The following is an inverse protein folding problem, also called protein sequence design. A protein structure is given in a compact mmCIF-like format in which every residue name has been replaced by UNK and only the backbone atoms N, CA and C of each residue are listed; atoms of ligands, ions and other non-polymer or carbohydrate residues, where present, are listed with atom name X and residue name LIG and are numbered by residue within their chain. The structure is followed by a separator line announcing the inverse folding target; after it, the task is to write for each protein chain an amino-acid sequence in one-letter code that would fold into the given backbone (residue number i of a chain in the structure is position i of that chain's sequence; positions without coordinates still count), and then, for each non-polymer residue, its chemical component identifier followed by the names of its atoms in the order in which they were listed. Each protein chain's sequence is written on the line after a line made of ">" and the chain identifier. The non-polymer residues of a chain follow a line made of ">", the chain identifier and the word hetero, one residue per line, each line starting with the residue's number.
data_IF_488941698287
#
_entry.id   IF_488941698287
#
_cell.length_a   1.000
_cell.length_b   1.000
_cell.length_c   1.000
_cell.angle_alpha   90.00
_cell.angle_beta   90.00
_cell.angle_gamma   90.00
#
_symmetry.space_group_name_H-M   'P 1'
#
loop_
_entity.id
_entity.type
_entity.pdbx_description
1 polymer ?
#
# COMPACT_ATOMS: atom_id res chain seq x y z
N UNK A 1 -26.03 -52.53 -16.91
CA UNK A 1 -24.92 -51.98 -18.28
C UNK A 1 -23.95 -51.57 -17.49
N UNK A 2 -23.40 -52.07 -17.02
CA UNK A 2 -21.86 -52.38 -18.23
C UNK A 2 -20.74 -52.05 -16.97
N UNK A 3 -20.37 -52.42 -16.32
CA UNK A 3 -18.58 -53.04 -16.62
C UNK A 3 -17.51 -52.63 -16.91
N UNK A 4 -16.36 -52.61 -16.10
CA UNK A 4 -15.09 -52.47 -16.52
C UNK A 4 -14.46 -51.31 -16.68
N UNK A 5 -13.49 -51.38 -15.79
CA UNK A 5 -12.11 -51.52 -16.23
C UNK A 5 -10.76 -51.47 -15.01
N UNK A 6 -10.10 -52.70 -14.99
CA UNK A 6 -8.89 -52.98 -13.98
C UNK A 6 -7.66 -53.07 -14.48
N UNK A 7 -6.49 -51.96 -13.49
CA UNK A 7 -5.38 -52.74 -13.58
C UNK A 7 -4.23 -51.76 -12.00
N UNK A 8 -3.63 -52.17 -11.33
CA UNK A 8 -2.73 -53.53 -11.03
C UNK A 8 -1.27 -52.95 -10.80
N UNK A 9 -0.99 -53.04 -9.63
CA UNK A 9 0.42 -53.55 -9.52
C UNK A 9 1.54 -53.00 -10.00
N UNK A 10 3.01 -52.42 -9.83
CA UNK A 10 4.01 -52.29 -8.86
C UNK A 10 4.56 -52.10 -8.12
N UNK A 11 5.43 -52.64 -7.52
CA UNK A 11 6.32 -52.64 -5.51
C UNK A 11 7.82 -52.96 -6.53
N UNK A 12 8.53 -51.96 -5.75
CA UNK A 12 9.78 -51.91 -6.03
C UNK A 12 10.48 -51.41 -4.71
N UNK A 13 10.87 -52.49 -3.38
CA UNK A 13 12.13 -52.39 -3.32
C UNK A 13 13.18 -52.98 -3.59
N UNK A 14 14.31 -52.51 -3.52
CA UNK A 14 15.64 -53.31 -2.51
C UNK A 14 16.89 -51.86 -2.11
N UNK A 15 16.82 -51.57 -0.63
CA UNK A 15 18.83 -51.92 -0.22
C UNK A 15 19.98 -51.18 -0.29
N UNK A 16 20.05 -50.49 0.28
CA UNK A 16 21.19 -50.35 1.23
C UNK A 16 22.80 -50.42 0.23
N UNK A 17 23.98 -49.63 0.21
CA UNK A 17 24.99 -50.07 0.70
C UNK A 17 26.15 -48.84 0.03
N UNK A 18 26.57 -47.85 1.12
CA UNK A 18 28.23 -47.83 1.77
C UNK A 18 28.70 -47.75 0.74
N UNK A 19 29.78 -46.46 1.36
CA UNK A 19 31.19 -46.20 1.28
C UNK A 19 31.68 -45.91 -0.42
N UNK A 20 33.06 -44.88 -0.59
CA UNK A 20 34.14 -44.75 0.18
C UNK A 20 34.42 -44.02 -1.11
N UNK A 21 35.40 -42.49 -1.00
CA UNK A 21 36.66 -42.24 -1.59
C UNK A 21 36.38 -41.49 -3.19
N UNK A 22 37.33 -40.83 -4.11
CA UNK A 22 37.81 -39.87 -4.02
C UNK A 22 38.63 -38.43 -4.57
N UNK A 23 38.45 -37.29 -4.25
CA UNK A 23 39.37 -36.28 -4.99
C UNK A 23 40.33 -36.97 -6.25
N UNK A 24 40.54 -35.95 -7.42
CA UNK A 24 41.13 -34.82 -6.92
C UNK A 24 40.84 -33.44 -7.82
N UNK A 25 41.42 -32.40 -7.68
CA UNK A 25 42.76 -31.81 -8.19
C UNK A 25 42.83 -30.50 -7.79
N UNK A 26 44.13 -30.25 -6.53
CA UNK A 26 45.01 -29.28 -6.08
C UNK A 26 45.97 -28.37 -8.01
N UNK A 27 46.68 -27.89 -8.06
CA UNK A 27 47.31 -27.48 -6.55
C UNK A 27 47.83 -25.40 -6.70
N UNK A 28 48.61 -24.80 -6.44
CA UNK A 28 49.82 -25.06 -5.65
C UNK A 28 50.79 -24.03 -4.85
N UNK A 29 50.85 -23.69 -3.57
CA UNK A 29 52.22 -23.72 -3.47
C UNK A 29 51.99 -23.03 -1.83
N UNK A 30 53.59 -23.15 -0.69
CA UNK A 30 54.81 -23.46 -0.94
C UNK A 30 55.57 -23.82 0.07
N UNK A 31 56.16 -24.99 0.41
CA UNK A 31 57.60 -25.02 0.96
C UNK A 31 57.40 -25.30 2.58
N UNK A 32 57.49 -26.33 3.26
CA UNK A 32 59.24 -27.00 3.72
C UNK A 32 59.78 -26.40 4.85
N UNK A 33 60.06 -26.89 6.03
CA UNK A 33 60.40 -28.34 6.28
C UNK A 33 61.01 -28.46 7.60
N UNK A 34 60.19 -29.84 8.72
CA UNK A 34 61.10 -30.73 9.03
C UNK A 34 62.30 -30.59 10.46
N UNK A 35 61.53 -30.88 11.25
CA UNK A 35 61.36 -32.50 12.12
C UNK A 35 63.35 -32.38 12.62
N UNK A 36 63.26 -33.30 13.84
CA UNK A 36 63.08 -34.09 14.63
C UNK A 36 64.86 -34.59 15.40
N UNK A 37 64.90 -34.57 16.87
CA UNK A 37 65.17 -35.41 17.69
C UNK A 37 66.48 -36.04 17.77
N UNK A 38 66.68 -36.26 19.35
CA UNK A 38 67.53 -36.88 20.08
C UNK A 38 68.91 -37.32 19.84
N UNK A 39 70.23 -37.60 20.99
CA UNK A 39 71.20 -38.28 20.81
C UNK A 39 71.86 -38.05 22.45
N UNK A 40 72.11 -38.95 23.26
CA UNK A 40 72.86 -38.99 24.34
C UNK A 40 74.31 -39.74 23.71
N UNK A 41 75.57 -39.16 24.37
CA UNK A 41 75.97 -39.41 25.85
C UNK A 41 77.90 -38.98 26.31
N UNK A 42 78.12 -39.21 27.77
CA UNK A 42 79.12 -39.64 28.35
C UNK A 42 80.10 -38.27 28.73
N UNK A 43 80.44 -38.50 30.13
CA UNK A 43 81.70 -38.89 30.95
C UNK A 43 82.49 -37.16 31.34
N UNK A 44 82.45 -36.92 32.96
CA UNK A 44 83.65 -36.79 33.88
C UNK A 44 84.73 -36.12 33.40
N UNK A 45 84.76 -34.82 34.94
CA UNK A 45 86.04 -35.72 35.92
C UNK A 45 86.02 -33.98 36.72
N UNK A 46 86.16 -34.53 38.14
CA UNK A 46 86.68 -33.89 39.18
C UNK A 46 87.34 -32.82 39.15
N UNK A 47 87.11 -32.02 40.28
CA UNK A 47 87.33 -32.13 42.20
C UNK A 47 87.26 -30.71 42.50
N UNK A 48 87.14 -30.43 43.88
CA UNK A 48 87.94 -30.41 44.65
C UNK A 48 87.65 -28.42 45.84
N UNK A 49 86.97 -28.30 47.03
CA UNK A 49 87.96 -27.45 47.73
C UNK A 49 87.27 -26.09 47.97
N UNK A 50 87.46 -24.96 48.96
CA UNK A 50 87.50 -25.03 50.15
C UNK A 50 86.10 -23.99 50.82
N UNK A 51 85.82 -24.70 51.73
CA UNK A 51 85.54 -23.44 53.46
C UNK A 51 86.10 -22.73 53.89
N UNK A 52 85.87 -21.70 54.25
CA UNK A 52 85.28 -21.75 55.71
C UNK A 52 84.96 -20.11 56.46
N UNK A 53 83.93 -20.57 57.33
CA UNK A 53 83.40 -19.93 59.03
C UNK A 53 83.97 -18.01 58.95
N UNK A 54 82.66 -17.48 59.09
CA UNK A 54 83.11 -16.38 60.19
C UNK A 54 81.95 -16.23 60.99
N UNK A 55 81.41 -16.10 62.46
CA UNK A 55 80.19 -15.52 62.83
C UNK A 55 80.31 -14.25 63.75
N UNK A 56 79.09 -13.48 63.67
CA UNK A 56 79.30 -12.39 65.01
C UNK A 56 77.58 -11.88 65.08
N UNK A 57 77.58 -11.84 65.72
CA UNK A 57 76.80 -11.19 67.35
C UNK A 57 75.45 -10.08 67.34
N UNK A 58 74.77 -10.09 67.40
CA UNK A 58 73.82 -9.17 68.11
C UNK A 58 73.66 -7.83 67.91
N UNK A 59 71.94 -7.64 68.25
CA UNK A 59 71.58 -6.33 68.56
C UNK A 59 71.64 -4.83 68.32
N UNK A 60 70.87 -3.96 67.69
CA UNK A 60 69.35 -3.88 68.36
C UNK A 60 69.17 -2.75 68.52
N UNK A 61 67.80 -1.88 67.52
CA UNK A 61 67.09 -0.92 68.41
C UNK A 61 65.76 -1.03 67.52
N UNK A 62 65.10 -0.45 68.75
CA UNK A 62 63.73 0.73 68.52
C UNK A 62 62.45 0.05 67.70
N UNK A 63 61.66 0.22 68.43
CA UNK A 63 60.39 -0.40 68.21
C UNK A 63 59.77 1.18 67.58
N UNK A 64 59.19 1.06 66.42
CA UNK A 64 57.80 2.00 66.21
C UNK A 64 56.93 1.21 65.66
N UNK A 65 55.46 1.06 66.03
CA UNK A 65 54.74 0.38 66.10
C UNK A 65 53.37 0.97 65.36
N UNK A 66 53.09 0.04 64.43
CA UNK A 66 52.99 0.69 63.15
C UNK A 66 51.40 -0.67 62.81
N UNK A 67 50.13 -0.18 63.34
CA UNK A 67 49.13 -1.52 63.42
C UNK A 67 48.84 -1.97 61.85
N UNK A 68 48.78 -3.07 61.61
CA UNK A 68 48.24 -3.92 60.09
C UNK A 68 49.41 -4.72 59.51
N UNK A 69 49.87 -5.97 59.80
CA UNK A 69 51.15 -6.40 59.44
C UNK A 69 50.30 -7.53 58.55
N UNK A 70 50.67 -7.27 57.54
CA UNK A 70 49.45 -8.94 56.34
C UNK A 70 50.90 -9.31 55.94
N UNK A 71 50.96 -10.06 57.08
CA UNK A 71 52.32 -11.03 57.27
C UNK A 71 52.13 -12.28 56.21
N UNK A 72 52.76 -12.34 54.90
CA UNK A 72 52.62 -13.76 54.20
C UNK A 72 51.39 -14.39 53.55
N UNK A 73 50.78 -13.67 52.62
CA UNK A 73 50.46 -14.55 51.78
C UNK A 73 51.35 -14.31 50.44
N UNK A 74 51.80 -15.79 49.96
CA UNK A 74 52.15 -16.13 49.02
C UNK A 74 51.64 -14.91 47.40
N UNK A 75 52.13 -14.54 46.40
CA UNK A 75 51.54 -13.47 45.56
C UNK A 75 50.71 -14.06 44.82
N UNK A 76 50.12 -15.58 44.67
CA UNK A 76 49.07 -16.53 44.39
C UNK A 76 47.92 -16.17 44.81
N UNK A 77 47.70 -16.39 45.90
CA UNK A 77 46.43 -15.70 47.35
C UNK A 77 45.93 -14.47 47.11
N UNK A 78 46.79 -13.38 47.28
CA UNK A 78 46.16 -11.94 46.65
C UNK A 78 45.47 -12.19 45.67
N UNK A 79 46.12 -12.75 44.72
CA UNK A 79 45.79 -12.57 43.28
C UNK A 79 44.00 -13.47 42.77
N UNK A 80 43.92 -14.19 43.27
CA UNK A 80 42.52 -15.20 43.67
C UNK A 80 41.68 -14.11 44.55
N UNK A 81 41.74 -13.81 45.95
CA UNK A 81 41.50 -12.49 46.30
C UNK A 81 40.86 -11.76 45.49
N UNK A 82 41.60 -10.44 44.94
CA UNK A 82 41.20 -9.36 44.02
C UNK A 82 40.29 -10.18 42.94
N UNK A 83 40.75 -11.37 41.85
CA UNK A 83 39.63 -11.95 41.16
C UNK A 83 38.30 -12.53 42.12
N UNK A 84 38.63 -12.98 42.84
CA UNK A 84 37.19 -13.42 43.63
C UNK A 84 36.10 -12.17 44.21
N UNK A 85 36.88 -11.02 44.30
CA UNK A 85 36.45 -9.54 44.87
C UNK A 85 35.73 -8.86 43.64
N UNK A 86 36.29 -8.99 42.43
CA UNK A 86 36.20 -8.64 41.12
C UNK A 86 35.30 -9.02 40.65
N UNK A 87 34.85 -10.49 41.06
CA UNK A 87 34.09 -11.32 40.54
C UNK A 87 32.58 -10.85 41.14
N UNK A 88 32.64 -10.75 42.49
CA UNK A 88 31.50 -10.75 43.58
C UNK A 88 31.25 -9.09 43.49
N UNK A 89 32.17 -8.43 43.32
CA UNK A 89 31.13 -6.95 42.77
C UNK A 89 30.47 -6.79 41.87
N UNK A 90 31.33 -7.36 40.70
CA UNK A 90 30.64 -6.69 39.08
C UNK A 90 29.77 -7.81 38.77
N UNK A 91 29.84 -8.82 39.68
CA UNK A 91 28.78 -10.25 39.02
C UNK A 91 27.79 -10.40 39.69
N UNK A 92 28.30 -10.84 41.10
CA UNK A 92 27.22 -11.53 42.48
C UNK A 92 26.27 -9.91 42.56
N UNK A 93 26.97 -9.19 43.19
CA UNK A 93 26.32 -8.28 43.67
C UNK A 93 25.72 -7.23 42.70
N UNK A 94 25.36 -7.14 41.29
CA UNK A 94 24.32 -6.81 40.27
C UNK A 94 23.80 -7.99 40.28
N UNK A 95 23.85 -9.12 40.05
CA UNK A 95 22.69 -10.51 40.00
C UNK A 95 21.66 -10.28 41.00
N UNK A 96 22.36 -10.15 42.36
CA UNK A 96 21.98 -10.29 43.58
C UNK A 96 20.56 -9.17 43.64
N UNK A 97 21.18 -7.72 43.67
CA UNK A 97 19.97 -6.66 43.40
C UNK A 97 19.34 -6.56 42.28
N UNK A 98 19.46 -7.16 40.93
CA UNK A 98 18.74 -7.18 39.94
C UNK A 98 17.51 -8.73 39.76
N UNK A 99 17.80 -9.76 40.82
CA UNK A 99 17.00 -10.84 41.43
C UNK A 99 15.88 -10.28 42.16
N UNK A 100 16.65 -9.12 43.64
CA UNK A 100 15.78 -8.79 44.25
C UNK A 100 14.86 -8.28 43.87
N UNK A 101 15.31 -7.06 42.48
CA UNK A 101 14.15 -6.45 41.71
C UNK A 101 12.85 -7.48 40.98
N UNK A 102 13.75 -8.00 40.22
CA UNK A 102 12.75 -9.07 39.31
C UNK A 102 12.01 -9.67 40.39
N UNK A 103 11.92 -9.88 41.48
CA UNK A 103 11.40 -10.90 42.40
C UNK A 103 10.18 -10.19 43.24
N UNK A 104 10.84 -9.02 43.58
CA UNK A 104 10.00 -8.56 44.65
C UNK A 104 9.45 -7.30 44.63
N UNK A 105 9.97 -6.15 43.79
CA UNK A 105 9.76 -5.02 43.18
C UNK A 105 8.87 -5.00 41.74
N UNK A 106 9.43 -5.24 40.94
CA UNK A 106 8.96 -6.15 39.66
C UNK A 106 7.57 -6.26 39.68
N UNK A 107 6.49 -5.13 38.91
CA UNK A 107 5.23 -5.14 38.98
C UNK A 107 4.51 -6.05 38.25
N UNK A 108 3.85 -6.88 38.17
CA UNK A 108 2.97 -8.18 37.44
C UNK A 108 2.22 -7.08 36.25
N UNK A 109 2.86 -7.94 34.99
CA UNK A 109 2.01 -7.39 33.87
C UNK A 109 1.41 -8.97 33.13
N UNK A 110 0.37 -8.07 32.65
CA UNK A 110 -0.89 -9.50 31.73
C UNK A 110 -0.68 -8.94 30.57
N UNK A 111 -1.07 -9.81 30.10
CA UNK A 111 -0.33 -10.05 28.18
C UNK A 111 -1.65 -10.64 27.79
N UNK A 112 -2.65 -9.77 26.61
CA UNK A 112 -3.71 -10.17 25.94
C UNK A 112 -3.30 -10.11 24.47
N UNK A 113 -3.58 -11.29 23.68
CA UNK A 113 -2.97 -11.19 22.67
C UNK A 113 -4.76 -11.62 21.50
N UNK A 114 -4.39 -10.26 20.61
CA UNK A 114 -5.53 -10.42 19.42
C UNK A 114 -5.04 -11.15 18.19
N UNK A 115 -5.49 -12.09 17.76
CA UNK A 115 -5.37 -12.22 15.78
C UNK A 115 -6.17 -12.10 14.86
N UNK A 116 -5.67 -11.33 14.15
CA UNK A 116 -7.13 -11.34 13.15
C UNK A 116 -6.20 -11.35 11.24
N UNK A 117 -6.74 -11.43 10.17
CA UNK A 117 -6.57 -11.08 9.27
C UNK A 117 -7.15 -9.74 8.37
N UNK A 118 -6.37 -8.73 7.39
CA UNK A 118 -7.05 -8.32 6.76
C UNK A 118 -7.32 -8.90 5.38
N UNK A 119 -8.99 -9.32 5.15
CA UNK A 119 -9.22 -9.82 3.97
C UNK A 119 -9.95 -8.61 3.11
N UNK A 120 -9.26 -8.30 1.72
CA UNK A 120 -9.98 -8.24 0.54
C UNK A 120 -11.10 -8.80 -0.40
N UNK A 121 -11.57 -8.63 -1.09
CA UNK A 121 -12.16 -9.81 -2.21
C UNK A 121 -11.11 -9.16 -3.44
N UNK A 122 -9.68 -9.49 -3.56
CA UNK A 122 -9.06 -9.55 -4.25
C UNK A 122 -9.55 -10.36 -5.43
N UNK A 123 -10.57 -10.05 -6.09
CA UNK A 123 -10.60 -10.92 -7.37
C UNK A 123 -9.27 -11.46 -8.09
N UNK A 124 -8.93 -12.99 -7.74
CA UNK A 124 -7.73 -13.53 -8.58
C UNK A 124 -7.81 -13.27 -10.17
N UNK A 125 -7.39 -12.25 -10.44
CA UNK A 125 -7.02 -11.54 -11.53
C UNK A 125 -6.07 -12.39 -12.81
N UNK A 126 -7.02 -13.80 -12.85
CA UNK A 126 -6.82 -15.04 -13.51
C UNK A 126 -6.22 -14.34 -14.71
N UNK A 127 -5.26 -13.47 -15.23
CA UNK A 127 -4.91 -13.07 -16.40
C UNK A 127 -3.62 -12.35 -16.16
N UNK A 128 -3.95 -11.87 -14.71
CA UNK A 128 -2.37 -11.02 -14.98
C UNK A 128 -0.77 -11.50 -14.17
N UNK A 129 -0.85 -12.24 -13.30
CA UNK A 129 0.55 -12.74 -12.44
C UNK A 129 1.17 -13.52 -13.18
N UNK A 130 1.13 -13.84 -14.42
CA UNK A 130 1.79 -15.13 -15.11
C UNK A 130 3.37 -14.81 -15.32
N UNK A 131 3.85 -13.35 -15.27
CA UNK A 131 4.87 -12.57 -15.13
C UNK A 131 5.58 -12.45 -13.95
N UNK A 132 4.62 -12.05 -12.96
CA UNK A 132 5.37 -12.17 -11.61
C UNK A 132 5.74 -13.22 -11.16
N UNK A 133 5.12 -14.27 -11.33
CA UNK A 133 5.23 -16.03 -10.88
C UNK A 133 6.40 -16.28 -11.80
N UNK A 134 6.88 -16.30 -12.67
CA UNK A 134 7.81 -16.13 -13.48
C UNK A 134 9.00 -15.52 -13.16
N UNK A 135 9.04 -14.23 -12.52
CA UNK A 135 10.42 -13.42 -12.10
C UNK A 135 10.77 -13.42 -10.63
N UNK A 136 9.46 -14.14 -9.59
CA UNK A 136 9.72 -14.41 -8.28
C UNK A 136 9.23 -13.01 -7.86
N UNK A 137 8.85 -11.89 -8.29
CA UNK A 137 8.60 -10.78 -8.11
C UNK A 137 6.97 -10.96 -7.55
N UNK A 138 6.23 -11.76 -7.29
CA UNK A 138 4.94 -12.11 -6.94
C UNK A 138 5.08 -10.69 -6.50
N UNK A 139 3.83 -9.91 -7.04
CA UNK A 139 3.44 -8.51 -6.59
C UNK A 139 3.05 -8.69 -5.22
N UNK A 140 3.80 -7.67 -4.40
CA UNK A 140 3.63 -7.47 -2.90
C UNK A 140 1.97 -6.80 -2.73
N UNK A 141 1.18 -8.19 -2.46
CA UNK A 141 -0.33 -7.62 -2.90
C UNK A 141 -0.90 -6.25 -1.93
N UNK A 142 -1.75 -6.03 -2.57
CA UNK A 142 -2.34 -4.82 -1.60
C UNK A 142 -2.37 -4.95 -0.23
N UNK A 143 -3.25 -6.04 0.44
CA UNK A 143 -3.75 -6.43 1.29
C UNK A 143 -2.05 -6.64 2.69
N UNK A 144 -1.23 -6.91 1.86
CA UNK A 144 0.22 -6.68 2.36
C UNK A 144 0.64 -5.35 2.95
N UNK A 145 0.74 -4.42 2.46
CA UNK A 145 0.78 -3.09 2.57
C UNK A 145 -0.45 -2.86 3.26
N UNK A 146 -1.28 -2.61 2.97
CA UNK A 146 -2.71 -2.34 4.41
C UNK A 146 -2.61 -2.82 5.45
N UNK A 147 -1.87 -3.93 5.34
CA UNK A 147 -1.48 -5.30 7.34
C UNK A 147 -0.35 -4.09 7.70
N UNK A 148 0.31 -3.67 6.91
CA UNK A 148 1.75 -2.90 7.72
C UNK A 148 1.29 -1.31 8.35
N UNK A 149 0.24 -0.65 7.06
CA UNK A 149 -0.33 0.64 7.91
C UNK A 149 -1.29 0.19 9.34
N UNK A 150 -1.69 -0.90 9.29
CA UNK A 150 -3.06 -1.31 10.51
C UNK A 150 -1.32 -1.44 11.23
N UNK A 151 -0.87 -2.11 10.95
CA UNK A 151 0.64 -1.96 12.53
C UNK A 151 1.29 -1.02 12.79
N UNK A 152 1.37 -0.21 11.75
CA UNK A 152 1.93 1.63 12.41
C UNK A 152 0.99 2.12 13.09
N UNK A 153 -0.07 2.20 12.60
CA UNK A 153 -1.31 2.66 12.84
C UNK A 153 -1.77 2.42 14.48
N UNK A 154 -1.45 1.20 14.99
CA UNK A 154 -1.82 0.72 16.11
C UNK A 154 -0.65 0.84 17.27
N UNK A 155 0.38 0.93 16.48
CA UNK A 155 1.51 1.92 17.24
C UNK A 155 1.46 3.48 17.37
N UNK A 156 1.14 4.24 16.58
CA UNK A 156 0.76 5.83 16.56
C UNK A 156 -0.05 6.03 17.22
N UNK A 157 0.11 7.25 17.07
CA UNK A 157 -0.18 8.94 18.12
C UNK A 157 -1.54 8.69 18.43
N UNK A 158 -2.15 8.53 17.44
CA UNK A 158 -3.61 8.97 17.34
C UNK A 158 -3.86 7.82 18.14
N UNK A 159 -3.65 6.39 17.98
CA UNK A 159 -4.57 5.04 18.89
C UNK A 159 -4.19 5.74 20.37
N UNK A 160 -3.26 6.27 20.95
CA UNK A 160 -2.58 6.44 21.95
C UNK A 160 -3.30 7.41 22.76
N UNK A 161 -4.24 9.09 21.77
CA UNK A 161 -4.93 10.05 21.99
C UNK A 161 -6.41 9.38 22.21
N UNK A 162 -6.61 8.43 21.02
CA UNK A 162 -8.11 7.73 21.48
C UNK A 162 -8.19 6.88 22.57
N UNK A 163 -6.91 5.60 22.81
CA UNK A 163 -7.29 4.97 24.28
C UNK A 163 -6.61 6.00 25.64
N UNK A 164 -6.12 7.38 25.59
CA UNK A 164 -6.09 7.91 26.71
C UNK A 164 -7.56 9.00 27.18
N UNK A 165 -8.06 9.04 25.89
CA UNK A 165 -9.82 9.55 25.85
C UNK A 165 -10.39 8.76 26.79
N UNK A 166 -10.68 6.99 26.42
CA UNK A 166 -11.78 6.33 26.37
C UNK A 166 -11.44 5.69 27.48
N UNK A 167 -10.20 5.23 27.61
CA UNK A 167 -9.93 4.44 29.11
C UNK A 167 -8.74 4.56 30.04
N UNK A 168 -8.72 6.74 30.03
CA UNK A 168 -7.50 7.20 30.72
C UNK A 168 -6.56 6.30 30.89
N UNK A 169 -5.87 5.87 29.78
CA UNK A 169 -4.39 4.64 29.73
C UNK A 169 -3.40 5.30 31.00
N UNK A 170 -3.21 6.59 30.89
CA UNK A 170 -2.35 7.73 31.31
C UNK A 170 -2.57 7.50 32.76
N UNK A 171 -3.84 7.35 33.47
CA UNK A 171 -3.84 7.44 35.08
C UNK A 171 -3.52 5.59 35.41
N UNK A 172 -3.88 4.86 34.65
CA UNK A 172 -3.80 3.58 34.61
C UNK A 172 -2.16 3.59 34.45
N UNK A 173 -1.08 3.95 33.68
CA UNK A 173 0.15 3.41 33.90
C UNK A 173 0.98 4.26 34.97
N UNK A 174 0.25 5.71 35.53
CA UNK A 174 1.06 6.69 36.61
C UNK A 174 0.15 5.63 37.68
N UNK A 175 -0.39 4.74 38.18
CA UNK A 175 -0.66 4.51 39.06
C UNK A 175 0.43 3.51 40.11
N UNK A 176 0.04 4.35 41.42
CA UNK A 176 1.25 3.53 42.13
C UNK A 176 1.61 1.89 42.67
N UNK A 177 0.82 1.24 42.03
CA UNK A 177 0.99 -0.53 41.93
C UNK A 177 2.03 -0.56 40.79
N UNK A 178 2.27 0.24 40.01
CA UNK A 178 3.09 0.12 38.88
C UNK A 178 5.15 0.62 39.55
N UNK A 179 5.75 -0.43 39.01
CA UNK A 179 6.99 0.02 39.94
C UNK A 179 7.77 0.84 39.42
N UNK A 180 8.69 1.46 40.33
CA UNK A 180 9.54 3.01 39.71
C UNK A 180 10.01 3.00 38.42
N UNK A 181 10.46 1.79 37.54
CA UNK A 181 10.85 1.63 36.53
C UNK A 181 9.94 1.88 35.37
N UNK A 182 8.78 1.30 35.49
CA UNK A 182 7.78 1.02 34.15
C UNK A 182 7.06 2.27 34.65
N UNK A 183 6.81 3.23 36.04
CA UNK A 183 5.67 3.54 36.56
C UNK A 183 5.49 5.03 35.37
N UNK A 184 4.29 5.86 34.99
CA UNK A 184 4.66 6.91 34.13
C UNK A 184 4.38 8.09 35.20
N UNK A 185 4.85 9.31 34.68
CA UNK A 185 4.41 10.62 35.32
C UNK A 185 3.20 10.72 35.54
N UNK A 186 2.37 11.52 36.24
CA UNK A 186 0.69 12.00 36.19
C UNK A 186 0.24 13.20 35.36
N UNK A 187 1.08 13.42 34.62
CA UNK A 187 1.08 14.93 33.84
C UNK A 187 2.20 14.80 32.48
N UNK A 188 2.53 14.03 31.89
CA UNK A 188 2.93 13.93 30.60
C UNK A 188 2.67 14.75 29.02
N UNK A 189 3.64 14.72 28.22
CA UNK A 189 3.14 15.00 26.83
C UNK A 189 2.92 13.50 26.29
N UNK A 190 2.27 13.59 25.11
CA UNK A 190 1.67 12.75 24.58
C UNK A 190 2.72 11.82 24.06
N UNK A 191 3.62 12.69 23.39
CA UNK A 191 5.02 11.84 22.54
C UNK A 191 5.42 11.01 23.55
N UNK A 192 5.79 11.55 25.36
CA UNK A 192 6.48 10.23 26.05
C UNK A 192 5.28 9.20 26.18
N UNK A 193 3.96 9.87 26.03
CA UNK A 193 2.88 8.20 26.34
C UNK A 193 3.07 7.21 25.14
N UNK A 194 3.32 7.87 24.07
CA UNK A 194 3.45 6.99 22.52
C UNK A 194 4.70 6.49 22.82
N UNK A 195 5.77 6.44 23.20
CA UNK A 195 7.25 6.20 23.77
C UNK A 195 6.80 4.74 24.34
N UNK A 196 6.62 5.32 25.35
CA UNK A 196 6.25 3.90 26.31
C UNK A 196 5.22 3.13 25.71
N UNK A 197 4.03 3.44 24.97
CA UNK A 197 2.89 2.65 24.28
C UNK A 197 3.29 1.49 23.82
N UNK A 198 4.45 2.10 22.52
CA UNK A 198 5.41 1.18 21.73
C UNK A 198 6.29 0.07 22.63
N UNK A 199 6.08 0.22 24.17
CA UNK A 199 6.88 -0.91 24.52
C UNK A 199 5.88 -1.49 25.37
N UNK A 200 4.40 -1.12 25.50
CA UNK A 200 3.10 -2.51 25.83
C UNK A 200 2.63 -2.73 24.52
N UNK A 201 3.11 -2.13 23.48
CA UNK A 201 2.05 -3.44 22.28
C UNK A 201 3.45 -3.65 21.58
N UNK A 202 3.03 -5.25 20.97
CA UNK A 202 3.80 -5.75 19.87
C UNK A 202 3.09 -6.52 19.22
N UNK A 203 3.17 -6.13 17.72
CA UNK A 203 2.46 -6.11 16.45
C UNK A 203 3.61 -7.04 15.47
N UNK A 204 2.94 -8.10 15.37
CA UNK A 204 3.87 -8.84 14.46
C UNK A 204 2.94 -9.37 13.15
N UNK A 205 3.49 -9.67 11.54
CA UNK A 205 2.71 -9.93 10.56
C UNK A 205 3.68 -11.09 10.28
N UNK A 206 3.21 -12.38 10.15
CA UNK A 206 3.29 -13.54 9.49
C UNK A 206 2.96 -13.26 7.97
N UNK A 207 4.03 -13.34 7.25
CA UNK A 207 3.97 -13.40 5.41
C UNK A 207 3.09 -14.62 5.02
N UNK A 208 3.70 -16.01 5.46
CA UNK A 208 2.64 -16.81 4.98
C UNK A 208 1.83 -17.41 5.58
N UNK A 209 1.35 -16.75 6.89
CA UNK A 209 -0.53 -16.96 6.95
C UNK A 209 -1.16 -15.56 6.26
N UNK A 210 -0.43 -14.31 6.10
CA UNK A 210 -1.02 -13.31 6.26
C UNK A 210 -1.82 -12.73 8.08
N UNK A 211 -1.41 -13.61 8.67
CA UNK A 211 -2.34 -12.87 10.08
C UNK A 211 -1.42 -11.66 10.46
N UNK A 212 -2.01 -10.95 11.52
CA UNK A 212 -1.55 -10.18 12.11
C UNK A 212 -1.83 -10.76 13.61
N UNK A 213 -0.89 -10.49 14.44
CA UNK A 213 -0.74 -10.96 15.92
C UNK A 213 -0.33 -9.65 16.76
N UNK A 214 -1.63 -9.18 17.62
CA UNK A 214 -1.09 -8.06 18.29
C UNK A 214 -1.18 -8.21 19.62
N UNK A 215 0.31 -8.24 20.20
CA UNK A 215 -0.07 -8.45 21.85
C UNK A 215 0.35 -7.10 22.61
N UNK A 216 -1.11 -7.19 23.80
CA UNK A 216 -1.42 -5.67 24.36
C UNK A 216 -1.11 -5.95 25.99
N UNK A 217 0.05 -5.52 26.61
CA UNK A 217 0.11 -5.58 27.72
C UNK A 217 0.29 -4.22 28.52
N UNK A 218 -0.67 -4.80 29.76
CA UNK A 218 -0.96 -3.95 31.23
C UNK A 218 -0.78 -4.25 32.68
N UNK A 219 -1.02 -3.42 33.27
CA UNK A 219 -0.95 -3.63 35.29
C UNK A 219 -1.85 -4.85 35.32
N UNK A 220 -3.33 -4.43 35.14
CA UNK A 220 -4.42 -5.27 35.85
C UNK A 220 -5.05 -5.95 34.31
N UNK A 221 -5.57 -7.73 34.75
CA UNK A 221 -5.86 -8.28 33.84
C UNK A 221 -7.24 -7.62 33.00
N UNK A 222 -8.30 -7.07 33.59
CA UNK A 222 -9.23 -6.13 33.68
C UNK A 222 -8.96 -4.92 32.18
N UNK A 223 -7.88 -4.39 32.62
CA UNK A 223 -7.70 -3.21 31.93
C UNK A 223 -6.54 -3.39 30.37
N UNK A 224 -6.15 -4.72 30.52
CA UNK A 224 -5.42 -5.40 29.58
C UNK A 224 -6.25 -6.46 28.85
N UNK A 225 -7.79 -6.23 28.84
CA UNK A 225 -8.74 -7.40 27.87
C UNK A 225 -9.26 -5.79 27.64
N UNK A 226 -9.95 -4.50 28.10
CA UNK A 226 -10.57 -3.15 27.84
C UNK A 226 -9.56 -2.57 26.86
N UNK A 227 -8.41 -2.43 27.14
CA UNK A 227 -7.12 -1.76 25.87
C UNK A 227 -7.20 -2.82 25.00
N UNK A 228 -6.99 -4.02 24.56
CA UNK A 228 -7.30 -4.82 23.44
C UNK A 228 -8.33 -5.08 23.06
N UNK A 229 -9.39 -5.02 23.30
CA UNK A 229 -10.79 -4.35 22.75
C UNK A 229 -10.99 -3.65 22.15
N UNK A 230 -10.43 -2.19 22.96
CA UNK A 230 -10.35 -1.02 22.21
C UNK A 230 -9.16 -1.21 21.05
N UNK A 231 -7.91 -1.56 20.97
CA UNK A 231 -7.33 -1.73 19.91
C UNK A 231 -7.34 -2.26 18.88
N UNK A 232 -8.57 -3.47 19.18
CA UNK A 232 -8.91 -4.28 17.85
C UNK A 232 -10.45 -3.14 17.37
N UNK A 233 -11.22 -2.36 18.02
CA UNK A 233 -12.10 -1.82 17.80
C UNK A 233 -11.64 -0.68 16.61
N UNK A 234 -10.35 0.18 17.06
CA UNK A 234 -9.75 0.99 16.38
C UNK A 234 -9.15 0.63 15.01
N UNK A 235 -8.33 -0.54 14.99
CA UNK A 235 -7.78 -1.72 13.80
C UNK A 235 -9.17 -1.75 12.82
N UNK A 236 -10.04 -2.59 13.47
CA UNK A 236 -11.48 -2.44 12.61
C UNK A 236 -12.16 -1.19 11.87
N UNK A 237 -12.21 0.34 12.62
CA UNK A 237 -12.51 1.13 12.28
C UNK A 237 -11.89 1.38 11.23
N UNK A 238 -10.29 1.66 11.29
CA UNK A 238 -9.68 2.19 10.12
C UNK A 238 -9.90 1.47 8.92
N UNK A 239 -9.71 -0.28 8.73
CA UNK A 239 -9.83 -0.98 7.60
C UNK A 239 -11.07 -0.45 6.95
N UNK A 240 -12.34 -0.38 7.82
CA UNK A 240 -13.44 0.20 7.46
C UNK A 240 -13.45 1.46 7.07
N UNK A 241 -13.22 2.39 7.30
CA UNK A 241 -12.72 3.95 6.84
C UNK A 241 -12.20 3.48 5.33
N UNK A 242 -10.63 3.14 5.37
CA UNK A 242 -10.09 2.37 4.27
C UNK A 242 -11.09 2.67 2.98
N UNK A 243 -11.66 1.20 3.12
CA UNK A 243 -11.90 0.64 2.40
C UNK A 243 -13.60 1.61 1.89
N UNK A 244 -14.65 2.34 2.50
CA UNK A 244 -15.64 3.07 2.52
C UNK A 244 -15.01 4.65 1.18
N UNK A 245 -13.84 5.24 2.07
CA UNK A 245 -12.94 6.39 1.28
C UNK A 245 -12.74 5.38 0.25
N UNK A 246 -11.85 4.09 -0.37
CA UNK A 246 -11.72 3.68 -1.64
C UNK A 246 -13.09 3.34 -2.31
N UNK A 247 -14.29 2.86 -1.86
CA UNK A 247 -15.40 2.42 -2.63
C UNK A 247 -15.99 3.98 -3.19
N UNK A 248 -15.98 5.03 -2.21
CA UNK A 248 -16.00 6.26 -2.56
C UNK A 248 -15.66 7.15 -3.64
N UNK A 249 -14.01 6.93 -3.73
CA UNK A 249 -13.46 7.85 -4.33
C UNK A 249 -13.47 6.95 -6.06
N UNK A 250 -13.53 5.57 -6.06
CA UNK A 250 -13.69 4.37 -7.08
C UNK A 250 -15.01 5.27 -7.82
N UNK A 251 -15.98 6.11 -7.10
CA UNK A 251 -17.33 5.83 -7.98
C UNK A 251 -17.31 7.26 -8.07
N UNK A 252 -16.84 8.03 -7.66
CA UNK A 252 -16.93 9.44 -7.24
C UNK A 252 -16.70 10.13 -8.80
N UNK A 253 -15.44 9.37 -9.28
CA UNK A 253 -15.01 9.71 -10.34
C UNK A 253 -15.68 9.66 -11.97
N UNK A 254 -16.60 8.49 -11.86
CA UNK A 254 -17.18 8.01 -13.11
C UNK A 254 -18.68 9.19 -12.64
N UNK A 255 -19.22 9.07 -11.87
CA UNK A 255 -20.63 10.02 -11.38
C UNK A 255 -20.41 11.22 -11.87
N UNK A 256 -18.74 11.74 -11.81
CA UNK A 256 -18.55 13.58 -12.40
C UNK A 256 -18.56 13.05 -14.56
N UNK A 257 -17.98 11.70 -14.70
CA UNK A 257 -17.90 12.09 -16.25
C UNK A 257 -19.67 11.74 -16.45
N UNK A 258 -20.83 11.15 -16.14
CA UNK A 258 -21.71 10.64 -16.29
C UNK A 258 -22.64 12.32 -16.35
N UNK A 259 -22.30 12.89 -15.15
CA UNK A 259 -22.88 14.31 -15.10
C UNK A 259 -22.15 15.53 -16.11
N UNK A 260 -20.88 15.35 -16.95
CA UNK A 260 -20.72 15.91 -17.52
C UNK A 260 -20.73 15.56 -18.97
N UNK A 261 -21.51 14.07 -19.20
CA UNK A 261 -21.62 13.89 -20.58
C UNK A 261 -23.25 14.40 -20.45
N UNK A 262 -23.67 14.12 -19.12
CA UNK A 262 -25.77 14.72 -19.20
C UNK A 262 -25.32 16.26 -19.71
N UNK A 263 -25.03 16.70 -19.01
CA UNK A 263 -24.60 18.67 -19.27
C UNK A 263 -24.84 18.49 -20.55
N UNK A 264 -23.51 17.87 -21.72
CA UNK A 264 -23.31 18.36 -22.94
C UNK A 264 -23.93 17.76 -23.89
N UNK A 265 -25.09 16.64 -23.30
CA UNK A 265 -26.02 16.32 -24.02
C UNK A 265 -27.63 16.65 -24.07
N UNK A 266 -27.78 17.55 -22.93
CA UNK A 266 -28.80 18.64 -22.48
C UNK A 266 -28.21 19.68 -23.25
N UNK A 267 -27.47 20.51 -23.66
CA UNK A 267 -27.25 21.88 -24.22
C UNK A 267 -27.31 21.11 -25.70
N UNK A 268 -26.88 20.13 -26.09
CA UNK A 268 -27.11 20.02 -27.61
C UNK A 268 -28.51 19.51 -27.89
N UNK A 269 -28.91 19.04 -27.17
CA UNK A 269 -30.74 18.91 -27.12
C UNK A 269 -30.88 20.55 -26.85
N UNK A 270 -30.77 21.58 -25.99
CA UNK A 270 -31.42 22.64 -26.31
C UNK A 270 -30.49 23.59 -27.75
N UNK A 271 -29.30 23.51 -27.99
CA UNK A 271 -29.45 23.86 -29.45
C UNK A 271 -30.01 23.53 -30.74
N UNK A 272 -30.44 22.04 -30.74
CA UNK A 272 -31.19 21.54 -31.69
C UNK A 272 -32.75 21.88 -31.25
N UNK A 273 -33.31 22.21 -30.17
CA UNK A 273 -34.69 22.73 -29.77
C UNK A 273 -34.78 24.13 -30.56
N UNK A 274 -33.67 25.00 -30.02
CA UNK A 274 -33.50 26.73 -30.43
C UNK A 274 -33.38 26.82 -31.76
N UNK A 275 -32.78 25.50 -32.12
CA UNK A 275 -32.66 25.48 -34.19
C UNK A 275 -33.97 25.40 -34.92
N UNK A 276 -35.07 24.60 -34.40
CA UNK A 276 -35.66 23.70 -34.69
C UNK A 276 -37.22 25.53 -34.57
N UNK A 277 -37.05 25.84 -33.84
CA UNK A 277 -37.83 27.17 -32.79
C UNK A 277 -37.71 28.24 -34.10
N UNK A 278 -36.14 28.70 -34.29
CA UNK A 278 -35.71 29.75 -35.35
C UNK A 278 -36.46 29.13 -36.38
N UNK A 279 -36.20 28.43 -37.25
CA UNK A 279 -36.35 27.68 -38.53
C UNK A 279 -38.20 27.00 -38.71
N UNK A 280 -38.71 27.47 -37.76
CA UNK A 280 -40.08 27.03 -37.37
C UNK A 280 -40.07 25.54 -38.37
N UNK A 281 -39.37 24.80 -38.59
CA UNK A 281 -39.41 23.45 -39.32
C UNK A 281 -39.20 21.93 -38.15
N UNK A 282 -40.10 21.46 -38.39
CA UNK A 282 -40.18 19.95 -37.42
C UNK A 282 -38.74 19.43 -37.74
N UNK A 283 -38.68 19.31 -38.84
CA UNK A 283 -37.90 18.66 -39.84
C UNK A 283 -37.05 19.27 -41.00
N UNK A 284 -36.26 19.67 -41.11
CA UNK A 284 -35.39 20.71 -42.30
C UNK A 284 -35.36 20.07 -43.28
N UNK A 285 -34.28 18.67 -43.25
CA UNK A 285 -34.27 17.84 -44.27
C UNK A 285 -35.46 17.74 -45.33
N UNK A 286 -36.62 17.35 -44.15
CA UNK A 286 -37.76 16.64 -45.44
C UNK A 286 -38.32 17.97 -45.90
N UNK A 287 -38.51 19.12 -44.86
CA UNK A 287 -39.24 20.25 -45.36
C UNK A 287 -38.45 20.32 -46.69
N UNK A 288 -37.26 20.96 -46.56
CA UNK A 288 -36.22 20.92 -47.95
C UNK A 288 -36.38 19.99 -49.20
N UNK A 289 -36.65 18.76 -48.97
CA UNK A 289 -36.83 17.81 -49.57
C UNK A 289 -38.10 18.27 -50.64
N UNK A 290 -39.04 18.39 -49.78
CA UNK A 290 -40.58 19.03 -49.99
C UNK A 290 -40.69 19.87 -51.10
N UNK A 291 -39.95 21.29 -50.81
CA UNK A 291 -40.04 22.08 -50.81
C UNK A 291 -38.79 22.04 -52.33
N UNK A 292 -37.93 21.65 -52.23
CA UNK A 292 -37.16 20.62 -53.96
C UNK A 292 -38.25 20.42 -54.89
N UNK A 293 -38.93 19.57 -54.35
CA UNK A 293 -39.66 18.95 -55.15
C UNK A 293 -41.01 19.65 -55.45
N UNK A 294 -41.46 20.27 -54.86
CA UNK A 294 -42.37 21.52 -55.37
C UNK A 294 -41.88 22.34 -56.15
N UNK A 295 -40.80 22.87 -56.83
CA UNK A 295 -40.26 24.07 -56.91
C UNK A 295 -39.81 23.05 -58.47
N UNK A 296 -39.26 21.94 -58.34
CA UNK A 296 -39.52 20.85 -59.74
C UNK A 296 -40.10 20.77 -60.25
N UNK A 297 -41.65 20.14 -59.55
CA UNK A 297 -42.48 20.80 -60.20
C UNK A 297 -43.26 22.04 -60.91
N UNK A 298 -43.04 23.09 -60.65
CA UNK A 298 -43.55 24.54 -61.07
C UNK A 298 -42.66 24.52 -61.76
N UNK A 299 -41.36 24.60 -62.03
CA UNK A 299 -40.18 24.35 -62.88
C UNK A 299 -40.57 23.56 -64.23
N UNK A 300 -41.17 22.71 -64.11
CA UNK A 300 -41.65 21.21 -64.81
C UNK A 300 -42.62 22.05 -66.15
N UNK A 301 -44.17 22.77 -65.32
CA UNK A 301 -44.61 23.63 -65.16
C UNK A 301 -44.65 24.91 -66.52
N UNK A 302 -43.53 25.09 -65.87
CA UNK A 302 -42.93 26.55 -66.72
C UNK A 302 -42.01 26.22 -67.62
N UNK A 303 -41.14 25.29 -67.80
CA UNK A 303 -41.16 24.33 -69.48
C UNK A 303 -41.75 23.74 -70.24
N UNK A 304 -43.51 23.45 -70.06
CA UNK A 304 -44.60 23.18 -70.63
C UNK A 304 -45.07 24.16 -71.32
N UNK A 305 -44.93 25.35 -70.90
CA UNK A 305 -45.79 26.17 -70.97
C UNK A 305 -44.93 27.40 -71.61
N UNK A 306 -43.37 27.25 -71.57
CA UNK A 306 -42.75 27.85 -72.46
C UNK A 306 -42.67 27.58 -74.05
N UNK A 307 -42.85 25.66 -73.82
CA UNK A 307 -42.85 24.58 -74.95
C UNK A 307 -43.59 25.19 -75.69
N UNK A 308 -44.96 25.41 -74.95
CA UNK A 308 -46.24 25.79 -75.70
C UNK A 308 -46.07 27.05 -76.65
N UNK A 309 -45.64 28.03 -75.84
CA UNK A 309 -45.09 29.48 -76.28
C UNK A 309 -44.39 29.64 -77.62
N UNK A 310 -43.47 28.62 -77.44
CA UNK A 310 -42.47 28.59 -78.62
C UNK A 310 -43.28 27.94 -79.91
N UNK A 311 -44.03 27.08 -79.60
CA UNK A 311 -44.95 26.71 -80.80
C UNK A 311 -46.13 27.52 -81.39
N UNK A 312 -46.48 28.29 -80.38
CA UNK A 312 -47.59 28.99 -80.89
C UNK A 312 -46.64 30.77 -81.57
N UNK A 313 -45.75 31.15 -80.90
CA UNK A 313 -45.04 32.05 -81.36
C UNK A 313 -44.73 32.26 -82.61
N UNK A 314 -44.31 31.31 -83.69
CA UNK A 314 -44.50 30.69 -84.55
C UNK A 314 -45.52 30.60 -85.90
N UNK A 315 -47.19 30.38 -85.47
CA UNK A 315 -47.86 30.20 -86.31
C UNK A 315 -48.78 31.11 -85.50
N UNK A 316 -49.07 31.85 -84.49
CA UNK A 316 -49.95 32.68 -84.81
C UNK A 316 -49.68 33.88 -84.47
N UNK A 317 -50.46 35.05 -84.98
CA UNK A 317 -49.95 36.62 -84.71
C UNK A 317 -49.71 36.87 -82.96
N UNK A 318 -48.65 37.68 -82.91
CA UNK A 318 -48.19 38.13 -81.15
C UNK A 318 -49.32 38.64 -80.85
N UNK A 319 -50.11 39.30 -81.22
CA UNK A 319 -51.25 40.22 -80.35
C UNK A 319 -52.28 38.78 -80.00
N UNK A 320 -52.46 37.56 -80.25
CA UNK A 320 -53.28 36.69 -80.04
C UNK A 320 -53.82 36.48 -78.37
N UNK A 321 -55.28 36.29 -78.10
CA UNK A 321 -55.21 36.16 -76.57
C UNK A 321 -54.97 34.85 -75.88
N UNK A 322 -54.60 33.90 -76.83
CA UNK A 322 -53.52 32.69 -76.37
C UNK A 322 -52.54 32.80 -76.10
N UNK A 323 -51.70 33.63 -76.76
CA UNK A 323 -50.18 33.78 -76.53
C UNK A 323 -50.23 34.82 -75.31
N UNK A 324 -51.34 35.70 -74.99
CA UNK A 324 -51.42 36.58 -74.20
C UNK A 324 -51.88 36.00 -72.71
N UNK A 325 -52.42 34.89 -72.85
CA UNK A 325 -52.86 33.93 -71.78
C UNK A 325 -51.50 33.26 -71.22
N UNK A 326 -51.17 32.79 -72.12
CA UNK A 326 -49.91 31.39 -71.89
C UNK A 326 -48.75 32.66 -71.17
N UNK A 327 -48.48 33.78 -71.92
CA UNK A 327 -47.43 34.75 -71.02
C UNK A 327 -47.73 35.42 -69.99
N UNK A 328 -48.90 35.55 -69.27
CA UNK A 328 -49.56 35.57 -67.70
C UNK A 328 -48.83 34.34 -67.44
N UNK A 329 -49.49 33.64 -67.56
CA UNK A 329 -49.26 31.80 -66.86
C UNK A 329 -47.36 31.49 -66.58
N UNK A 330 -46.93 31.97 -67.41
CA UNK A 330 -45.34 31.99 -67.44
C UNK A 330 -45.03 32.88 -66.54
N UNK A 331 -45.34 34.63 -66.59
CA UNK A 331 -45.53 35.21 -65.41
C UNK A 331 -45.92 34.76 -64.15
N UNK A 332 -46.75 34.16 -63.65
CA UNK A 332 -47.37 33.88 -62.75
C UNK A 332 -46.59 32.37 -61.97
N UNK A 333 -45.65 31.61 -63.03
CA UNK A 333 -45.57 30.61 -62.39
C UNK A 333 -43.90 31.03 -61.92
N UNK A 334 -43.12 31.81 -62.78
CA UNK A 334 -41.80 32.90 -62.42
C UNK A 334 -41.87 33.63 -61.03
N UNK A 335 -43.11 34.23 -60.68
CA UNK A 335 -43.29 34.85 -59.44
C UNK A 335 -43.61 33.68 -58.29
N UNK A 336 -44.21 32.62 -58.14
CA UNK A 336 -44.39 31.42 -57.50
C UNK A 336 -43.00 30.94 -57.48
N UNK A 337 -42.45 30.39 -58.64
CA UNK A 337 -40.96 29.92 -58.20
C UNK A 337 -39.75 30.71 -57.30
N UNK A 338 -39.95 32.41 -57.54
CA UNK A 338 -39.24 33.06 -57.25
C UNK A 338 -39.34 33.45 -55.09
N UNK A 339 -40.81 33.63 -55.04
CA UNK A 339 -41.58 33.79 -53.89
C UNK A 339 -40.98 31.98 -53.03
N UNK A 340 -41.16 30.99 -53.42
CA UNK A 340 -40.81 29.71 -52.67
C UNK A 340 -39.47 29.68 -52.71
N UNK A 341 -37.89 29.93 -53.67
CA UNK A 341 -36.85 29.95 -53.52
C UNK A 341 -36.65 31.03 -52.27
N UNK A 342 -37.59 32.32 -52.20
CA UNK A 342 -36.86 33.04 -51.17
C UNK A 342 -37.09 32.82 -49.97
N UNK A 343 -38.52 32.08 -50.09
CA UNK A 343 -39.37 31.32 -48.60
C UNK A 343 -37.98 30.27 -48.40
N UNK A 344 -37.71 29.73 -48.72
CA UNK A 344 -36.50 28.85 -48.48
C UNK A 344 -35.10 29.55 -47.85
N UNK A 345 -34.67 30.52 -48.66
CA UNK A 345 -33.49 31.54 -48.07
C UNK A 345 -33.30 31.93 -46.71
N UNK A 346 -34.53 31.77 -46.36
CA UNK A 346 -34.93 32.41 -45.01
C UNK A 346 -34.20 34.30 -44.88
N UNK A 347 -34.47 34.69 -46.29
CA UNK A 347 -33.94 35.91 -46.28
C UNK A 347 -35.61 36.38 -46.80
N UNK A 348 -35.89 37.88 -45.60
CA UNK A 348 -37.23 38.63 -46.03
C UNK A 348 -37.20 39.12 -47.61
N UNK A 349 -38.17 39.44 -48.46
CA UNK A 349 -38.25 39.51 -49.56
C UNK A 349 -37.72 41.11 -49.76
N UNK A 350 -36.46 41.09 -50.36
CA UNK A 350 -35.31 41.95 -50.58
C UNK A 350 -36.03 42.04 -52.32
N UNK A 351 -36.72 43.46 -52.13
CA UNK A 351 -37.33 43.99 -53.46
C UNK A 351 -35.94 43.75 -54.51
N UNK A 352 -36.56 42.92 -55.97
CA UNK A 352 -36.07 43.02 -56.65
C UNK A 352 -35.10 43.90 -57.59
N UNK A 353 -33.92 43.63 -57.33
CA UNK A 353 -33.06 44.08 -58.27
C UNK A 353 -32.14 42.96 -58.94
N UNK A 354 -31.86 42.73 -59.87
CA UNK A 354 -30.80 42.04 -60.40
C UNK A 354 -30.36 40.11 -60.25
N UNK A 355 -31.44 39.37 -61.22
CA UNK A 355 -31.00 38.11 -61.49
C UNK A 355 -29.73 38.05 -62.03
N UNK A 356 -28.40 37.55 -60.99
CA UNK A 356 -27.43 37.31 -60.75
C UNK A 356 -27.11 36.62 -60.06
N UNK A 357 -27.25 35.38 -60.55
CA UNK A 357 -26.60 33.97 -59.68
C UNK A 357 -27.26 33.02 -59.01
N UNK A 358 -28.27 31.90 -59.39
CA UNK A 358 -28.85 31.05 -58.86
C UNK A 358 -27.98 29.85 -57.75
N UNK A 359 -26.14 30.88 -57.70
CA UNK A 359 -25.53 29.82 -57.22
C UNK A 359 -25.70 30.30 -55.66
N UNK A 360 -25.77 31.92 -55.10
CA UNK A 360 -26.25 32.09 -53.75
C UNK A 360 -27.13 32.32 -53.27
N UNK A 361 -28.24 31.49 -53.74
CA UNK A 361 -29.15 30.70 -52.91
C UNK A 361 -29.46 29.50 -52.42
N UNK A 362 -28.64 28.45 -53.25
CA UNK A 362 -28.73 27.45 -52.67
C UNK A 362 -27.36 27.24 -52.18
N UNK A 363 -26.63 27.99 -52.16
CA UNK A 363 -25.36 28.14 -50.57
C UNK A 363 -25.80 28.32 -49.49
N UNK A 364 -27.45 28.79 -49.14
CA UNK A 364 -27.91 29.25 -47.76
C UNK A 364 -28.50 27.87 -46.97
N UNK A 365 -29.03 27.54 -48.70
CA UNK A 365 -29.91 26.16 -47.78
C UNK A 365 -28.93 24.92 -47.76
N UNK A 366 -27.65 24.85 -48.69
CA UNK A 366 -26.75 23.91 -48.24
C UNK A 366 -26.16 24.41 -46.90
N UNK A 367 -25.51 25.44 -46.35
CA UNK A 367 -25.17 25.90 -45.27
C UNK A 367 -26.04 25.72 -43.96
N UNK A 368 -27.12 25.56 -44.06
CA UNK A 368 -28.30 25.22 -42.63
C UNK A 368 -28.07 23.85 -43.15
N UNK A 369 -28.45 22.98 -44.12
CA UNK A 369 -28.14 21.65 -43.65
C UNK A 369 -27.32 20.95 -42.94
N UNK A 370 -25.89 21.90 -44.04
CA UNK A 370 -24.45 21.25 -43.26
C UNK A 370 -25.10 21.33 -41.33
N UNK A 371 -25.24 22.84 -41.00
CA UNK A 371 -25.11 22.93 -39.79
C UNK A 371 -26.25 22.26 -38.47
N UNK A 372 -27.35 21.49 -39.39
CA UNK A 372 -28.55 20.17 -39.23
C UNK A 372 -27.80 19.40 -39.18
N UNK A 373 -27.48 19.21 -39.86
CA UNK A 373 -26.09 17.41 -40.04
C UNK A 373 -25.28 17.82 -38.79
N UNK A 374 -24.41 18.47 -38.50
CA UNK A 374 -23.54 18.91 -37.49
C UNK A 374 -24.05 18.35 -36.20
N UNK A 375 -25.49 19.32 -35.93
CA UNK A 375 -26.03 19.47 -34.85
C UNK A 375 -26.11 17.96 -34.19
N UNK A 376 -27.05 17.23 -35.96
CA UNK A 376 -27.65 15.60 -35.42
C UNK A 376 -26.29 14.75 -35.10
N UNK A 377 -25.10 14.98 -35.54
CA UNK A 377 -24.23 13.94 -35.70
C UNK A 377 -23.70 14.15 -34.18
N UNK A 378 -23.46 15.75 -33.18
CA UNK A 378 -23.28 16.29 -32.20
C UNK A 378 -24.51 15.61 -30.74
N UNK A 379 -25.70 15.48 -31.57
CA UNK A 379 -26.47 14.92 -30.58
C UNK A 379 -26.61 13.14 -30.78
N UNK A 380 -26.11 12.61 -31.31
CA UNK A 380 -25.67 11.06 -31.86
C UNK A 380 -24.24 10.87 -30.98
N UNK A 381 -23.34 11.68 -31.10
CA UNK A 381 -22.24 11.28 -30.44
C UNK A 381 -21.79 12.02 -28.72
N UNK A 382 -22.77 12.80 -28.02
CA UNK A 382 -23.22 13.09 -27.18
C UNK A 382 -23.96 11.76 -26.48
N UNK A 383 -25.21 11.35 -27.22
CA UNK A 383 -25.90 10.48 -26.53
C UNK A 383 -24.84 9.02 -26.57
N UNK A 384 -23.90 8.63 -27.72
CA UNK A 384 -23.23 7.56 -27.45
C UNK A 384 -21.75 7.71 -26.41
N UNK A 385 -21.58 8.63 -26.13
CA UNK A 385 -20.68 9.36 -24.86
C UNK A 385 -21.38 8.81 -23.85
N UNK A 386 -22.79 9.79 -23.06
CA UNK A 386 -23.55 9.39 -22.25
C UNK A 386 -23.68 8.08 -21.89
N UNK A 387 -24.20 7.26 -22.84
CA UNK A 387 -24.06 5.53 -23.02
C UNK A 387 -22.92 5.13 -22.30
N UNK A 388 -21.86 5.24 -22.83
CA UNK A 388 -20.40 4.95 -22.45
C UNK A 388 -20.20 5.45 -21.22
N UNK A 389 -20.87 6.36 -20.95
CA UNK A 389 -20.44 6.90 -19.26
C UNK A 389 -21.31 6.22 -18.29
N UNK A 390 -21.92 5.95 -18.56
CA UNK A 390 -23.15 4.96 -17.64
C UNK A 390 -23.02 3.74 -17.87
N UNK A 391 -22.41 3.07 -18.87
CA UNK A 391 -21.37 1.68 -18.87
C UNK A 391 -20.01 1.66 -17.85
N UNK A 392 -19.18 3.11 -18.20
CA UNK A 392 -18.37 2.89 -17.12
C UNK A 392 -18.77 2.95 -15.71
N UNK A 393 -19.85 4.11 -15.42
CA UNK A 393 -19.86 4.20 -13.65
C UNK A 393 -20.71 2.93 -13.79
N UNK A 394 -21.64 1.85 -14.19
CA UNK A 394 -21.86 0.46 -13.66
C UNK A 394 -20.53 -0.24 -13.53
N UNK A 395 -19.85 0.08 -14.33
CA UNK A 395 -18.12 -1.02 -14.06
C UNK A 395 -17.36 -0.59 -12.50
N UNK A 396 -17.52 0.62 -12.43
CA UNK A 396 -16.38 1.34 -11.41
C UNK A 396 -17.48 0.92 -10.24
N UNK A 397 -19.00 0.96 -9.88
CA UNK A 397 -19.70 0.11 -9.01
C UNK A 397 -19.36 -1.02 -8.53
N UNK A 398 -19.50 -1.82 -9.81
CA UNK A 398 -18.99 -3.44 -9.47
C UNK A 398 -17.00 -3.19 -9.36
N UNK A 399 -16.65 -2.71 -9.51
CA UNK A 399 -15.29 -2.98 -8.99
C UNK A 399 -15.17 -2.19 -7.50
N UNK A 400 -16.02 -1.08 -6.72
CA UNK A 400 -15.72 -0.54 -6.27
C UNK A 400 -16.91 -1.56 -4.84
N UNK A 401 -17.41 -2.55 -4.88
CA UNK A 401 -17.62 -3.06 -4.60
C UNK A 401 -16.69 -4.39 -4.60
N UNK A 402 -16.35 -4.61 -5.17
CA UNK A 402 -14.75 -5.46 -5.40
C UNK A 402 -13.72 -5.33 -3.99
N UNK A 403 -13.78 -3.97 -3.78
CA UNK A 403 -12.76 -3.18 -3.35
C UNK A 403 -12.67 -3.67 -1.43
N UNK A 404 -13.65 -4.05 -0.93
CA UNK A 404 -13.85 -4.02 0.44
C UNK A 404 -13.15 -4.82 0.92
N UNK A 405 -12.52 -4.72 2.06
CA UNK A 405 -11.43 -5.58 3.24
C UNK A 405 -12.56 -5.07 3.88
N UNK A 406 -12.01 -6.07 4.93
CA UNK A 406 -12.87 -6.37 6.65
C UNK A 406 -11.36 -7.00 7.41
N UNK A 407 -11.62 -6.64 8.45
CA UNK A 407 -11.10 -7.36 9.55
C UNK A 407 -11.48 -8.76 10.15
N UNK A 408 -10.68 -9.93 9.49
CA UNK A 408 -11.26 -10.66 10.28
C UNK A 408 -10.82 -11.63 11.51
N UNK A 409 -11.48 -11.11 12.30
CA UNK A 409 -11.05 -11.85 13.76
C UNK A 409 -11.13 -13.63 13.68
N UNK A 410 -9.78 -13.84 14.54
CA UNK A 410 -9.66 -15.70 14.85
C UNK A 410 -9.45 -15.61 16.23
N UNK A 411 -8.91 -14.61 16.55
CA UNK A 411 -8.34 -15.06 18.25
C UNK A 411 -8.96 -13.44 18.70
N UNK A 412 -9.81 -13.42 19.34
CA UNK A 412 -10.74 -12.13 20.12
C UNK A 412 -9.52 -12.32 20.97
N UNK A 413 -10.04 -10.65 22.15
CA UNK A 413 -9.14 -10.27 23.25
C UNK A 413 -9.67 -11.12 24.07
N UNK A 414 -8.99 -11.49 24.88
CA UNK A 414 -9.55 -12.27 26.05
C UNK A 414 -8.79 -11.65 27.60
N UNK A 415 -9.66 -12.32 28.75
CA UNK A 415 -8.97 -11.91 30.15
C UNK A 415 -8.13 -12.55 30.17
N UNK A 416 -7.03 -11.83 30.63
CA UNK A 416 -5.35 -12.60 31.15
C UNK A 416 -5.67 -13.51 32.66
N UNK A 417 -5.54 -14.59 32.80
CA UNK A 417 -5.24 -15.48 33.85
C UNK A 417 -3.97 -15.28 34.75
N UNK A 418 -2.86 -15.08 34.31
CA UNK A 418 -1.83 -15.03 35.17
C UNK A 418 -0.59 -13.99 34.11
N UNK A 419 0.04 -13.83 35.12
CA UNK A 419 1.07 -12.03 34.54
C UNK A 419 2.36 -13.54 33.52
N UNK A 420 2.54 -12.91 32.74
CA UNK A 420 3.21 -13.74 31.68
C UNK A 420 4.68 -12.97 32.27
N UNK A 421 4.34 -10.92 32.07
CA UNK A 421 5.68 -10.19 32.51
C UNK A 421 6.05 -9.98 34.14
N UNK A 422 7.35 -9.85 34.16
CA UNK A 422 8.43 -10.37 33.74
C UNK A 422 8.44 -11.41 34.29
N UNK A 423 9.47 -11.88 32.50
CA UNK A 423 9.37 -13.90 33.14
C UNK A 423 10.79 -13.83 34.21
N UNK A 424 10.71 -13.48 35.49
CA UNK A 424 11.48 -13.34 36.65
C UNK A 424 12.55 -13.95 37.01
N UNK A 425 13.00 -15.22 36.50
CA UNK A 425 13.39 -16.65 36.75
C UNK A 425 14.38 -16.54 35.41
N UNK A 426 13.57 -16.37 34.32
CA UNK A 426 14.75 -16.14 32.98
C UNK A 426 15.42 -14.97 33.23
N UNK A 427 14.87 -13.86 33.10
CA UNK A 427 15.29 -12.48 33.43
C UNK A 427 16.70 -12.46 34.38
N UNK A 428 16.25 -12.67 35.35
CA UNK A 428 17.31 -13.00 36.53
C UNK A 428 18.43 -14.00 36.01
N UNK A 429 18.32 -15.00 35.14
CA UNK A 429 19.59 -16.06 35.18
C UNK A 429 20.15 -15.09 33.52
N UNK A 430 19.51 -14.23 32.79
CA UNK A 430 20.43 -14.02 31.59
C UNK A 430 21.35 -12.78 32.07
N UNK A 431 20.50 -12.09 32.90
CA UNK A 431 21.30 -10.97 33.79
C UNK A 431 22.85 -11.64 34.76
N UNK A 432 22.63 -12.28 34.92
CA UNK A 432 23.46 -13.45 36.22
C UNK A 432 24.89 -13.85 34.74
N UNK A 433 24.26 -14.38 33.64
CA UNK A 433 24.79 -15.21 32.75
C UNK A 433 25.95 -13.63 31.66
N UNK A 434 24.75 -12.57 31.87
CA UNK A 434 25.53 -11.30 31.05
C UNK A 434 26.50 -11.15 31.72
N UNK A 435 26.67 -10.35 32.85
CA UNK A 435 27.37 -10.40 33.99
C UNK A 435 28.51 -11.30 33.78
N UNK A 436 28.35 -12.37 34.13
CA UNK A 436 29.39 -13.16 34.01
C UNK A 436 30.46 -13.39 32.67
N UNK A 437 29.93 -13.14 31.75
CA UNK A 437 30.16 -13.18 30.38
C UNK A 437 31.02 -11.90 29.93
N UNK A 438 30.63 -10.34 30.32
CA UNK A 438 31.42 -9.50 30.57
C UNK A 438 32.30 -9.60 31.47
N UNK A 439 32.27 -9.77 32.94
CA UNK A 439 33.69 -10.09 33.91
C UNK A 439 34.27 -10.99 32.90
N UNK A 440 34.11 -12.45 32.40
CA UNK A 440 35.21 -12.81 31.72
C UNK A 440 35.84 -12.24 30.59
N UNK A 441 35.02 -11.67 29.67
CA UNK A 441 35.79 -11.13 28.73
C UNK A 441 37.00 -9.77 29.43
N UNK A 442 36.36 -8.96 30.30
CA UNK A 442 37.55 -7.89 31.11
C UNK A 442 38.50 -9.24 31.91
N UNK A 443 38.48 -9.63 32.37
CA UNK A 443 39.55 -10.43 32.86
C UNK A 443 39.97 -11.13 31.92
N UNK A 444 39.77 -11.38 30.72
CA UNK A 444 40.89 -12.10 29.61
C UNK A 444 41.91 -10.98 28.96
N UNK A 445 40.94 -9.99 28.97
CA UNK A 445 41.30 -8.56 28.36
C UNK A 445 42.89 -8.22 29.55
N UNK A 446 42.25 -8.25 30.95
CA UNK A 446 43.13 -7.49 31.70
C UNK A 446 44.51 -8.31 31.72
N UNK A 447 44.59 -9.51 31.82
CA UNK A 447 45.56 -10.50 31.58
C UNK A 447 46.43 -11.17 30.47
N UNK A 448 45.54 -10.23 29.19
CA UNK A 448 46.54 -10.06 28.23
C UNK A 448 47.10 -9.13 28.06
N UNK A 449 46.46 -8.01 28.59
CA UNK A 449 47.42 -6.41 28.48
C UNK A 449 48.57 -6.75 29.41
N UNK A 450 48.59 -7.48 30.24
CA UNK A 450 49.85 -7.92 31.41
C UNK A 450 50.54 -8.70 31.30
N UNK A 451 50.23 -9.81 30.05
CA UNK A 451 50.87 -11.08 29.29
C UNK A 451 51.93 -9.86 28.33
N UNK A 452 51.27 -8.72 27.71
CA UNK A 452 51.90 -8.03 27.09
C UNK A 452 52.70 -7.17 27.14
N UNK A 453 52.63 -6.54 28.94
CA UNK A 453 53.29 -5.77 29.49
C UNK A 453 54.82 -6.30 29.94
N UNK A 454 54.84 -7.60 30.06
CA UNK A 454 55.80 -8.00 30.80
C UNK A 454 56.91 -8.27 29.39
#
# INVERSE_FOLDING_TARGET
>A
MENGSTAKVAEIRPEASKTSEKEPSKPASEASKAKPAAKSPLKRVASVIALPIERTEQQGSSAKTGFFYFKGLRPQHLRRRLLALSFALMVLLPSFLGATYFLLIASDRYSSTIGFSVRGMDGTSAGGDFFGALTGLASVGTTTTDSFILMDYLEGREVVERLSNDEDILKHFSSNEVDFIYRLEAELPIEELVQYWRGMINTSFDNTSSIIEVEVQAFTPEMTQRIASRVLSYGSELVNTLSQNARRDAVKFAEEEVRRAELRLKMIRMRMKDFRSTESSIDPTKNAEVQIELIAGLEKQLLDTRSRLATLVGTIDESSPTIRQLRKQEDVLIKQILNKRDEISGREPVQLTTITNGADRLSSLSSLLANYEELVVEQEFAQQAYTAALAGLERSRAEADRQQRYLAVFNPPSKPQDAIYPRRLINSLILFIGLLAIWGLVTVIAYSIRDHLK
#
